data_IF_488023504846
#
_entry.id   IF_488023504846
#
_cell.length_a   1.000
_cell.length_b   1.000
_cell.length_c   1.000
_cell.angle_alpha   90.00
_cell.angle_beta   90.00
_cell.angle_gamma   90.00
#
_symmetry.space_group_name_H-M   'P 1'
#
loop_
_entity.id
_entity.type
_entity.pdbx_description
1 polymer ?
#
# COMPACT_ATOMS: atom_id res chain seq x y z
N UNK A 1 -14.41 -8.22 8.90
CA UNK A 1 -13.58 -8.31 7.65
C UNK A 1 -14.29 -8.98 6.63
N UNK A 2 -14.20 -7.88 5.35
CA UNK A 2 -15.17 -8.40 4.20
C UNK A 2 -14.51 -10.24 3.61
N UNK A 3 -15.69 -11.15 3.76
CA UNK A 3 -14.92 -12.26 3.70
C UNK A 3 -16.10 -12.84 2.42
N UNK A 4 -14.78 -13.66 1.22
CA UNK A 4 -15.45 -13.67 0.20
C UNK A 4 -15.18 -12.65 -1.21
N UNK A 5 -13.54 -12.12 -1.04
CA UNK A 5 -13.09 -11.39 -1.83
C UNK A 5 -13.69 -12.06 -3.69
N UNK A 6 -13.86 -11.71 -4.44
CA UNK A 6 -13.63 -12.54 -5.39
C UNK A 6 -12.16 -12.05 -6.27
N UNK A 7 -11.85 -14.01 -6.95
CA UNK A 7 -10.66 -13.79 -7.53
C UNK A 7 -10.21 -12.25 -8.67
N UNK A 8 -9.89 -11.53 -8.55
CA UNK A 8 -9.05 -10.60 -9.38
C UNK A 8 -8.13 -9.95 -9.63
N UNK A 9 -7.46 -9.49 -10.67
CA UNK A 9 -6.02 -9.01 -10.66
C UNK A 9 -5.93 -7.69 -9.67
N UNK A 10 -4.65 -7.15 -9.73
CA UNK A 10 -4.62 -6.01 -8.49
C UNK A 10 -5.06 -4.94 -9.05
N UNK A 11 -6.01 -3.99 -8.09
CA UNK A 11 -6.63 -2.81 -8.79
C UNK A 11 -7.51 -3.20 -9.26
N UNK A 12 -7.95 -4.07 -9.38
CA UNK A 12 -9.55 -3.89 -10.28
C UNK A 12 -10.73 -4.28 -9.24
N UNK A 13 -10.78 -4.56 -8.01
CA UNK A 13 -11.46 -4.61 -7.09
C UNK A 13 -11.39 -3.30 -6.30
N UNK A 14 -12.71 -2.55 -6.28
CA UNK A 14 -12.60 -1.69 -5.62
C UNK A 14 -13.62 -1.65 -4.37
N UNK A 15 -13.36 -0.87 -3.08
CA UNK A 15 -13.79 -1.29 -2.13
C UNK A 15 -14.51 0.30 -1.30
N UNK A 16 -15.21 0.76 -0.97
CA UNK A 16 -15.94 2.22 -0.67
C UNK A 16 -16.16 1.67 0.88
N UNK A 17 -15.52 2.33 1.48
CA UNK A 17 -15.35 2.06 3.16
C UNK A 17 -16.37 3.74 3.45
N UNK A 18 -17.55 3.58 4.24
CA UNK A 18 -18.47 4.66 4.68
C UNK A 18 -17.53 4.69 6.47
N UNK A 19 -17.70 5.51 6.92
CA UNK A 19 -17.50 6.00 8.18
C UNK A 19 -18.47 6.87 9.29
N UNK A 20 -19.47 6.67 9.61
CA UNK A 20 -20.64 7.33 9.70
C UNK A 20 -20.70 7.45 11.69
N UNK A 21 -20.43 8.60 12.25
CA UNK A 21 -20.85 8.88 13.36
C UNK A 21 -21.95 9.52 14.10
N UNK A 22 -22.23 9.23 14.59
CA UNK A 22 -23.90 9.80 15.21
C UNK A 22 -23.92 10.62 16.09
N UNK A 23 -24.92 11.28 16.53
CA UNK A 23 -25.27 12.20 17.99
C UNK A 23 -24.87 11.47 18.96
N UNK A 24 -25.11 10.16 19.21
CA UNK A 24 -24.11 9.65 20.82
C UNK A 24 -22.45 9.05 20.72
N UNK A 25 -22.21 9.31 19.47
CA UNK A 25 -20.64 9.37 18.93
C UNK A 25 -20.42 7.33 18.71
N UNK A 26 -21.39 6.90 18.52
CA UNK A 26 -21.39 5.75 17.95
C UNK A 26 -21.00 5.57 15.94
N UNK A 27 -19.74 5.38 15.95
CA UNK A 27 -19.26 5.27 14.83
C UNK A 27 -19.84 3.48 13.79
N UNK A 28 -20.12 3.90 13.21
CA UNK A 28 -20.72 2.66 12.25
C UNK A 28 -19.39 3.05 10.83
N UNK A 29 -18.92 1.74 10.65
CA UNK A 29 -17.87 1.42 9.64
C UNK A 29 -19.05 0.51 8.35
N UNK A 30 -19.08 0.91 7.54
CA UNK A 30 -19.55 0.52 6.30
C UNK A 30 -18.80 0.15 4.83
N UNK A 31 -18.40 -1.08 5.13
CA UNK A 31 -17.44 -1.47 3.58
C UNK A 31 -18.45 -2.31 2.76
N UNK A 32 -17.97 -2.15 1.76
CA UNK A 32 -18.61 -2.47 0.40
C UNK A 32 -17.71 -2.83 -0.82
N UNK A 33 -17.93 -4.09 -1.34
CA UNK A 33 -17.11 -4.15 -2.81
C UNK A 33 -18.08 -3.45 -3.40
N UNK A 34 -17.76 -2.83 -4.88
CA UNK A 34 -18.45 -1.78 -5.75
C UNK A 34 -18.82 -2.93 -6.61
N UNK A 35 -17.83 -3.83 -6.72
CA UNK A 35 -17.99 -5.03 -8.27
C UNK A 35 -19.74 -5.86 -7.75
N UNK A 36 -20.28 -6.44 -6.47
CA UNK A 36 -20.68 -7.24 -6.31
C UNK A 36 -21.91 -6.45 -5.31
N UNK A 37 -21.96 -5.23 -4.94
CA UNK A 37 -22.46 -4.62 -4.09
C UNK A 37 -22.77 -5.41 -2.67
N UNK A 38 -21.58 -6.33 -2.59
CA UNK A 38 -21.60 -6.82 -1.21
C UNK A 38 -21.10 -5.78 -0.27
N UNK A 39 -21.81 -5.53 1.11
CA UNK A 39 -21.85 -5.40 2.21
C UNK A 39 -21.50 -5.76 3.73
N UNK A 40 -20.46 -5.38 4.25
CA UNK A 40 -20.58 -5.49 5.56
C UNK A 40 -20.60 -4.33 6.69
N UNK A 41 -21.21 -4.45 7.73
CA UNK A 41 -21.09 -3.45 8.38
C UNK A 41 -20.37 -3.66 10.27
N UNK A 42 -19.70 -2.72 10.87
CA UNK A 42 -19.47 -3.03 11.74
C UNK A 42 -19.87 -1.49 12.55
N UNK A 43 -20.27 -1.78 14.03
CA UNK A 43 -20.89 -0.72 15.15
C UNK A 43 -19.58 -0.85 15.97
N UNK A 44 -19.07 0.36 16.47
CA UNK A 44 -17.97 0.63 17.35
C UNK A 44 -18.94 1.32 18.29
N UNK A 45 -19.54 1.05 19.29
CA UNK A 45 -20.41 1.74 20.30
C UNK A 45 -19.30 3.00 21.28
N UNK A 46 -19.62 3.99 21.56
CA UNK A 46 -19.36 4.68 22.40
C UNK A 46 -19.94 4.23 23.54
N UNK A 47 -18.47 3.30 24.43
CA UNK A 47 -18.61 3.01 26.12
C UNK A 47 -18.34 4.49 26.47
N UNK A 48 -18.79 4.98 27.58
CA UNK A 48 -18.16 6.20 28.19
C UNK A 48 -17.17 5.41 29.06
N UNK A 49 -15.87 6.20 29.38
CA UNK A 49 -14.68 5.46 29.61
C UNK A 49 -13.47 5.00 28.77
N UNK A 50 -13.65 4.63 27.73
CA UNK A 50 -12.47 3.77 26.95
C UNK A 50 -11.69 4.85 26.83
N UNK A 51 -11.53 5.91 27.21
CA UNK A 51 -10.11 7.16 27.12
C UNK A 51 -10.55 7.98 27.98
N UNK A 52 -9.53 7.72 29.33
CA UNK A 52 -9.16 9.52 29.88
C UNK A 52 -8.84 10.81 29.09
N UNK A 53 -9.34 11.86 30.03
CA UNK A 53 -8.88 13.13 28.82
C UNK A 53 -7.21 13.09 29.07
N UNK A 54 -6.70 12.94 30.29
CA UNK A 54 -5.02 12.64 29.97
C UNK A 54 -4.78 11.76 29.17
N UNK A 55 -5.30 10.83 29.25
CA UNK A 55 -4.98 9.52 27.98
C UNK A 55 -5.25 10.42 26.71
N UNK A 56 -6.19 10.96 26.25
CA UNK A 56 -6.22 11.42 24.94
C UNK A 56 -4.92 12.95 24.63
N UNK A 57 -4.67 13.77 25.59
CA UNK A 57 -4.06 14.43 26.26
C UNK A 57 -2.20 14.37 25.74
N UNK A 58 -2.48 12.85 26.19
CA UNK A 58 -1.24 12.62 25.77
C UNK A 58 -0.95 12.05 24.98
N UNK A 59 -2.08 11.16 23.83
CA UNK A 59 -1.71 10.89 22.61
C UNK A 59 -2.16 11.72 21.49
N UNK A 60 -2.52 13.28 21.88
CA UNK A 60 -2.04 14.10 21.25
C UNK A 60 -0.74 14.65 21.08
N UNK A 61 -0.29 14.84 22.18
CA UNK A 61 1.13 15.29 22.68
C UNK A 61 1.89 14.39 21.60
N UNK A 62 1.89 12.94 21.88
CA UNK A 62 2.61 12.27 21.73
C UNK A 62 2.97 12.15 19.88
N UNK A 63 1.51 12.21 19.47
CA UNK A 63 1.14 12.00 17.82
C UNK A 63 2.48 13.69 17.42
N UNK A 64 2.67 14.98 17.57
CA UNK A 64 2.91 15.98 17.27
C UNK A 64 4.83 15.54 17.72
N UNK A 65 5.01 14.78 18.96
CA UNK A 65 6.52 14.39 19.03
C UNK A 65 6.75 13.94 18.09
N UNK A 66 6.09 12.48 17.47
CA UNK A 66 6.75 11.47 16.72
C UNK A 66 6.36 11.88 15.03
N UNK A 67 5.33 12.73 14.94
CA UNK A 67 5.07 13.58 13.48
C UNK A 67 6.66 13.09 12.26
N UNK A 68 7.34 13.70 12.87
CA UNK A 68 8.41 14.05 11.53
C UNK A 68 9.21 12.32 11.68
N UNK A 69 9.33 11.38 12.70
CA UNK A 69 9.20 10.09 12.40
C UNK A 69 8.24 9.16 11.60
N UNK A 70 7.19 9.29 11.61
CA UNK A 70 6.03 8.74 11.37
C UNK A 70 5.75 9.41 9.84
N UNK A 71 6.46 10.66 9.37
CA UNK A 71 6.22 11.20 7.92
C UNK A 71 7.55 10.34 7.31
N UNK A 72 8.81 10.47 8.06
CA UNK A 72 9.81 9.76 7.38
C UNK A 72 9.91 7.98 7.10
N UNK A 73 8.83 7.15 7.78
CA UNK A 73 8.58 6.13 7.85
C UNK A 73 7.50 5.70 6.94
N UNK A 74 6.42 6.87 6.49
CA UNK A 74 5.63 6.84 5.68
C UNK A 74 6.49 7.26 3.97
N UNK A 75 7.34 7.78 4.24
CA UNK A 75 7.71 8.04 2.76
C UNK A 75 8.81 6.79 2.49
N UNK A 76 9.38 6.24 3.60
CA UNK A 76 9.89 4.95 3.07
C UNK A 76 8.99 3.64 2.82
N UNK A 77 7.82 3.51 3.44
CA UNK A 77 7.02 2.83 3.09
C UNK A 77 6.08 3.19 1.28
N UNK A 78 5.92 4.53 1.41
CA UNK A 78 5.54 4.65 -0.25
C UNK A 78 6.48 4.74 -1.32
N UNK A 79 7.96 4.94 -0.75
CA UNK A 79 8.77 4.26 -1.61
C UNK A 79 9.00 2.82 -1.70
N UNK A 80 8.98 1.96 -0.87
CA UNK A 80 8.60 0.55 -1.08
C UNK A 80 7.85 0.34 -2.13
N UNK A 81 6.23 0.34 -1.81
CA UNK A 81 5.59 0.25 -2.43
C UNK A 81 5.39 0.86 -4.14
N UNK A 82 6.20 1.80 -4.24
CA UNK A 82 6.17 2.33 -5.94
C UNK A 82 7.25 1.47 -6.26
N UNK A 83 8.45 0.89 -5.81
CA UNK A 83 8.66 -0.25 -6.70
C UNK A 83 8.40 -1.42 -6.73
N UNK A 84 7.33 -1.73 -6.04
CA UNK A 84 6.90 -3.02 -6.18
C UNK A 84 5.31 -2.95 -7.18
N UNK A 85 5.09 -1.52 -7.55
CA UNK A 85 4.35 -1.39 -8.07
C UNK A 85 4.81 -1.58 -10.09
N UNK A 86 6.29 -0.56 -9.85
CA UNK A 86 7.59 -0.80 -10.66
C UNK A 86 7.56 -2.39 -11.42
N UNK A 87 7.27 -3.04 -10.56
CA UNK A 87 8.13 -4.65 -10.85
C UNK A 87 6.96 -5.11 -11.17
N UNK A 88 5.12 -4.61 -10.68
CA UNK A 88 4.09 -5.57 -10.92
C UNK A 88 3.97 -4.89 -12.95
N UNK A 89 4.06 -4.06 -12.85
CA UNK A 89 3.53 -3.15 -14.32
C UNK A 89 4.47 -4.16 -15.21
N UNK A 90 6.06 -4.40 -14.51
CA UNK A 90 6.96 -4.59 -15.86
C UNK A 90 6.78 -5.51 -15.76
N UNK A 91 6.53 -7.01 -15.09
CA UNK A 91 5.64 -8.30 -15.79
C UNK A 91 4.53 -8.08 -16.43
N UNK A 92 3.81 -7.18 -16.01
CA UNK A 92 2.78 -7.05 -16.94
C UNK A 92 2.89 -6.88 -18.31
N UNK A 93 4.35 -6.14 -18.39
CA UNK A 93 4.49 -5.87 -19.84
C UNK A 93 5.04 -6.66 -20.67
N UNK A 94 6.16 -7.40 -20.04
CA UNK A 94 6.54 -8.50 -20.62
C UNK A 94 6.28 -9.36 -20.70
N UNK A 95 4.97 -10.29 -20.30
CA UNK A 95 4.32 -11.27 -20.80
C UNK A 95 4.00 -11.07 -21.84
N UNK A 96 3.64 -10.00 -23.04
CA UNK A 96 3.66 -10.39 -23.85
C UNK A 96 4.34 -9.90 -25.01
N UNK A 97 5.38 -9.52 -24.42
CA UNK A 97 6.66 -9.47 -25.18
C UNK A 97 7.24 -10.82 -26.06
N UNK A 98 7.86 -10.72 -27.38
CA UNK A 98 8.54 -11.35 -27.85
C UNK A 98 9.52 -12.21 -27.62
N UNK A 99 10.00 -12.96 -27.18
CA UNK A 99 11.32 -13.73 -26.93
C UNK A 99 12.77 -12.82 -27.96
N UNK A 100 13.69 -12.09 -26.72
CA UNK A 100 14.36 -11.95 -27.37
C UNK A 100 15.26 -11.72 -26.04
N UNK A 101 17.13 -11.44 -26.64
CA UNK A 101 17.66 -10.43 -24.99
C UNK A 101 17.71 -9.84 -24.05
N UNK A 102 16.48 -8.87 -24.92
CA UNK A 102 15.90 -7.61 -23.77
C UNK A 102 14.81 -8.24 -23.00
N UNK A 103 14.22 -9.16 -23.41
CA UNK A 103 13.36 -10.15 -22.43
C UNK A 103 13.94 -10.44 -21.47
N UNK A 104 14.89 -11.52 -21.67
CA UNK A 104 16.07 -11.99 -20.53
C UNK A 104 16.90 -11.07 -19.77
N UNK A 105 17.22 -9.80 -20.29
CA UNK A 105 17.49 -8.82 -19.48
C UNK A 105 16.37 -8.05 -18.36
N UNK A 106 15.30 -7.82 -18.87
CA UNK A 106 14.11 -7.47 -18.03
C UNK A 106 13.40 -8.31 -17.29
N UNK A 107 13.55 -9.77 -17.03
CA UNK A 107 13.59 -10.89 -16.18
C UNK A 107 14.25 -11.08 -14.82
N UNK A 108 15.64 -11.00 -15.75
CA UNK A 108 16.38 -10.93 -14.49
C UNK A 108 16.97 -9.40 -13.47
N UNK A 109 16.38 -8.74 -14.06
CA UNK A 109 16.61 -7.46 -13.61
C UNK A 109 15.28 -7.56 -12.35
N UNK A 110 13.88 -7.81 -12.95
CA UNK A 110 12.92 -8.30 -11.90
C UNK A 110 13.28 -8.96 -10.80
N UNK A 111 13.48 -9.99 -11.63
CA UNK A 111 14.12 -11.22 -10.25
C UNK A 111 15.22 -10.97 -9.44
N UNK A 112 16.09 -10.09 -9.72
CA UNK A 112 16.93 -9.17 -8.62
C UNK A 112 16.60 -8.58 -8.03
N UNK A 113 15.32 -7.28 -8.31
CA UNK A 113 15.08 -6.35 -7.94
C UNK A 113 14.24 -7.42 -6.55
N UNK A 114 13.34 -7.93 -6.95
CA UNK A 114 12.50 -8.55 -6.13
C UNK A 114 13.29 -9.12 -4.73
N UNK A 115 14.17 -9.79 -5.23
CA UNK A 115 15.34 -10.20 -4.12
C UNK A 115 15.68 -9.15 -3.54
N UNK A 116 15.90 -8.03 -4.03
CA UNK A 116 16.32 -7.26 -3.15
C UNK A 116 15.64 -6.58 -1.86
N UNK A 117 14.27 -6.13 -2.30
CA UNK A 117 13.08 -5.96 -1.69
C UNK A 117 13.51 -6.99 -0.53
N UNK A 118 13.08 -8.43 -0.78
CA UNK A 118 13.05 -9.06 0.53
C UNK A 118 14.27 -8.96 1.14
N UNK A 119 15.52 -8.72 1.15
CA UNK A 119 16.63 -8.45 2.09
C UNK A 119 16.87 -7.35 2.72
N UNK A 120 15.95 -5.64 1.64
CA UNK A 120 16.56 -4.65 2.27
C UNK A 120 15.20 -3.70 2.66
N UNK A 121 14.86 -4.70 3.80
CA UNK A 121 13.28 -3.99 4.24
C UNK A 121 14.16 -2.55 5.31
N UNK A 122 15.73 -2.43 5.67
CA UNK A 122 15.93 -1.52 6.00
C UNK A 122 16.05 -0.46 5.24
N UNK A 123 16.19 -0.49 4.33
CA UNK A 123 17.03 0.48 2.79
C UNK A 123 16.44 1.92 3.49
N UNK A 124 17.06 2.34 2.93
CA UNK A 124 17.01 4.16 2.75
C UNK A 124 15.95 4.64 1.52
N UNK A 125 15.64 5.35 1.78
CA UNK A 125 14.42 5.73 0.65
C UNK A 125 14.79 6.31 -0.93
N UNK A 126 16.44 6.50 -1.15
CA UNK A 126 16.92 6.75 -1.74
C UNK A 126 17.66 5.53 -2.46
N UNK A 127 18.16 4.83 -1.62
CA UNK A 127 18.55 3.20 -2.46
C UNK A 127 17.43 2.70 -3.30
N UNK A 128 16.02 2.65 -2.26
CA UNK A 128 14.96 2.28 -2.90
C UNK A 128 14.07 2.84 -4.17
N UNK A 129 14.76 4.15 -4.19
CA UNK A 129 14.47 5.27 -5.21
C UNK A 129 15.66 4.59 -6.51
N UNK A 130 16.93 4.91 -5.92
CA UNK A 130 17.87 4.26 -7.18
C UNK A 130 17.64 2.81 -7.78
N UNK A 131 17.44 1.95 -6.84
CA UNK A 131 16.48 0.68 -7.61
C UNK A 131 15.38 0.99 -8.48
N UNK A 132 14.96 1.78 -8.34
CA UNK A 132 13.46 1.86 -9.11
C UNK A 132 14.09 2.05 -10.60
N UNK A 133 14.38 3.68 -10.41
CA UNK A 133 15.11 4.23 -11.38
C UNK A 133 16.18 3.36 -12.50
N UNK A 134 17.10 2.30 -11.90
CA UNK A 134 17.57 1.42 -12.60
C UNK A 134 16.47 0.41 -13.17
N UNK A 135 15.39 -0.09 -12.82
CA UNK A 135 14.11 -1.18 -13.48
C UNK A 135 13.60 0.05 -13.88
N UNK A 136 13.32 1.14 -14.23
CA UNK A 136 12.55 1.77 -15.20
C UNK A 136 13.42 2.19 -16.45
N UNK A 137 14.86 2.23 -16.41
CA UNK A 137 15.77 2.72 -17.53
C UNK A 137 15.76 1.38 -18.07
N UNK A 138 15.30 0.57 -17.74
CA UNK A 138 15.30 -0.98 -18.97
C UNK A 138 14.24 -0.88 -19.49
N UNK A 139 12.94 -0.39 -18.90
CA UNK A 139 11.72 -0.57 -19.59
C UNK A 139 11.74 0.77 -20.99
N UNK A 140 12.53 1.83 -20.74
CA UNK A 140 12.10 2.94 -21.07
C UNK A 140 13.00 3.03 -22.61
N UNK A 141 13.98 2.03 -23.09
CA UNK A 141 14.43 1.59 -23.84
C UNK A 141 13.50 1.12 -24.99
N UNK A 142 12.13 1.90 -24.83
CA UNK A 142 11.75 1.33 -26.28
C UNK A 142 10.87 2.14 -26.89
N UNK A 143 11.64 3.96 -26.63
CA UNK A 143 11.64 4.77 -27.51
C UNK A 143 12.83 5.67 -28.15
#
# INVERSE_FOLDING_TARGET
MISEIPPAPKGVISFMDTFEIDANGILTVTSEIISTGKTEKLTITNENGRLSKEQMEKMVKDAEKYKQEDIEYKKKADAMNALEDCIYNMKYKIKNMTRGKKLRKMEVAIADTTKWIEHNEAASVDEVQRMKDHLESLCMDEF
#
